data_IF_457313286974
#
_entry.id   IF_457313286974
#
_cell.length_a   1.000
_cell.length_b   1.000
_cell.length_c   1.000
_cell.angle_alpha   90.00
_cell.angle_beta   90.00
_cell.angle_gamma   90.00
#
_symmetry.space_group_name_H-M   'P 1'
#
loop_
_entity.id
_entity.type
_entity.pdbx_description
1 polymer ?
#
# COMPACT_ATOMS: atom_id res chain seq x y z
N UNK A 1 -15.62 -4.16 -12.05
CA UNK A 1 -17.33 -4.66 -12.61
C UNK A 1 -17.05 -4.91 -14.06
N UNK A 2 -16.64 -4.74 -15.44
CA UNK A 2 -16.56 -5.70 -16.24
C UNK A 2 -16.72 -6.56 -16.19
N UNK A 3 -15.24 -7.33 -15.39
CA UNK A 3 -14.65 -8.95 -15.14
C UNK A 3 -16.07 -9.54 -14.53
N UNK A 4 -16.87 -9.39 -14.05
CA UNK A 4 -17.99 -9.52 -13.46
C UNK A 4 -19.16 -9.92 -14.07
N UNK A 5 -19.38 -8.87 -15.32
CA UNK A 5 -20.49 -8.93 -16.22
C UNK A 5 -20.18 -10.62 -17.18
N UNK A 6 -18.70 -10.22 -17.34
CA UNK A 6 -17.99 -11.33 -18.63
C UNK A 6 -18.10 -12.26 -17.80
N UNK A 7 -17.63 -12.72 -16.09
CA UNK A 7 -18.09 -14.20 -16.25
C UNK A 7 -19.70 -14.57 -15.54
N UNK A 8 -20.65 -13.62 -15.73
CA UNK A 8 -22.27 -13.72 -15.41
C UNK A 8 -22.67 -13.84 -16.97
N UNK A 9 -22.11 -13.43 -17.87
CA UNK A 9 -22.55 -13.32 -19.67
C UNK A 9 -22.79 -15.00 -19.90
N UNK A 10 -21.14 -15.76 -19.70
CA UNK A 10 -20.35 -16.53 -19.89
C UNK A 10 -20.78 -17.91 -18.85
N UNK A 11 -21.43 -17.63 -17.91
CA UNK A 11 -22.06 -18.81 -16.99
C UNK A 11 -23.80 -18.55 -17.54
N UNK A 12 -24.01 -17.76 -17.84
CA UNK A 12 -25.70 -17.78 -18.88
C UNK A 12 -25.40 -18.62 -19.85
N UNK A 13 -24.38 -18.18 -20.87
CA UNK A 13 -24.26 -18.97 -22.45
C UNK A 13 -23.66 -20.29 -21.77
N UNK A 14 -22.96 -20.77 -21.01
CA UNK A 14 -22.22 -21.97 -20.98
C UNK A 14 -23.64 -23.00 -19.88
N UNK A 15 -24.77 -22.34 -19.23
CA UNK A 15 -25.91 -23.02 -18.49
C UNK A 15 -27.01 -23.13 -19.97
N UNK A 16 -27.06 -22.09 -21.10
CA UNK A 16 -28.51 -22.33 -21.82
C UNK A 16 -27.24 -23.79 -22.63
N UNK A 17 -25.98 -23.17 -23.07
CA UNK A 17 -25.54 -24.37 -24.11
C UNK A 17 -25.48 -25.87 -23.79
N UNK A 18 -25.18 -26.35 -22.26
CA UNK A 18 -25.52 -27.52 -21.64
C UNK A 18 -26.43 -27.57 -21.10
N UNK A 19 -27.89 -27.24 -20.93
CA UNK A 19 -28.84 -27.45 -20.34
C UNK A 19 -29.39 -28.76 -20.79
N UNK A 20 -29.10 -29.58 -19.83
CA UNK A 20 -29.94 -31.00 -20.35
C UNK A 20 -28.71 -32.25 -20.91
N UNK A 21 -27.92 -31.42 -21.09
CA UNK A 21 -26.61 -32.62 -21.99
C UNK A 21 -25.65 -32.97 -20.50
N UNK A 22 -25.62 -32.09 -19.93
CA UNK A 22 -25.02 -32.73 -18.67
C UNK A 22 -25.35 -32.53 -17.23
N UNK A 23 -25.38 -33.58 -16.54
CA UNK A 23 -26.23 -33.54 -15.13
C UNK A 23 -25.30 -32.01 -14.28
N UNK A 24 -23.90 -31.75 -14.49
CA UNK A 24 -23.47 -30.68 -13.88
C UNK A 24 -24.37 -28.81 -14.21
N UNK A 25 -24.86 -29.29 -15.16
CA UNK A 25 -25.40 -27.83 -15.38
C UNK A 25 -26.92 -28.15 -15.54
N UNK A 26 -27.64 -28.53 -14.35
CA UNK A 26 -29.11 -28.65 -13.82
C UNK A 26 -29.61 -27.45 -13.32
N UNK A 27 -28.36 -26.98 -12.46
CA UNK A 27 -28.69 -26.02 -11.63
C UNK A 27 -27.94 -24.39 -12.30
N UNK A 28 -28.06 -23.05 -12.49
CA UNK A 28 -27.21 -22.31 -12.34
C UNK A 28 -26.06 -22.44 -11.51
N UNK A 29 -25.97 -22.60 -10.57
CA UNK A 29 -25.07 -22.81 -9.05
C UNK A 29 -24.17 -24.06 -9.31
N UNK A 30 -24.56 -25.11 -9.88
CA UNK A 30 -23.52 -25.70 -10.20
C UNK A 30 -23.14 -25.97 -11.63
N UNK A 31 -23.66 -25.28 -12.85
CA UNK A 31 -22.81 -24.49 -14.05
C UNK A 31 -21.92 -23.57 -13.21
N UNK A 32 -22.47 -22.51 -12.45
CA UNK A 32 -21.27 -21.93 -11.68
C UNK A 32 -19.93 -22.66 -11.23
N UNK A 33 -20.70 -23.65 -10.22
CA UNK A 33 -19.16 -24.47 -9.85
C UNK A 33 -18.43 -24.93 -10.57
N UNK A 34 -18.87 -25.52 -12.03
CA UNK A 34 -18.33 -26.84 -12.82
C UNK A 34 -17.68 -25.67 -13.86
N UNK A 35 -17.88 -24.52 -14.04
CA UNK A 35 -16.83 -22.77 -14.71
C UNK A 35 -16.18 -22.96 -13.21
N UNK A 36 -16.33 -22.99 -12.42
CA UNK A 36 -15.07 -22.23 -11.28
C UNK A 36 -14.13 -23.56 -11.49
N UNK A 37 -14.62 -25.12 -11.11
CA UNK A 37 -13.70 -25.90 -11.57
C UNK A 37 -12.78 -26.14 -12.97
N UNK A 38 -13.47 -25.32 -14.01
CA UNK A 38 -12.87 -25.19 -15.37
C UNK A 38 -11.74 -23.97 -15.18
N UNK A 39 -11.70 -23.14 -14.80
CA UNK A 39 -10.64 -22.30 -14.58
C UNK A 39 -9.11 -22.37 -14.08
N UNK A 40 -8.99 -23.58 -12.94
CA UNK A 40 -8.02 -24.48 -12.88
C UNK A 40 -7.72 -25.47 -13.67
N UNK A 41 -8.41 -25.77 -14.46
CA UNK A 41 -8.07 -26.34 -15.46
C UNK A 41 -8.55 -28.34 -14.54
N UNK A 42 -8.80 -27.94 -13.48
CA UNK A 42 -9.57 -29.37 -12.59
C UNK A 42 -10.73 -29.92 -13.56
N UNK A 43 -11.00 -29.96 -14.36
CA UNK A 43 -12.25 -30.22 -14.93
C UNK A 43 -12.30 -31.34 -16.06
N UNK A 44 -12.87 -32.17 -16.05
CA UNK A 44 -12.83 -33.40 -17.15
C UNK A 44 -13.38 -33.48 -18.19
N UNK A 45 -12.66 -32.57 -18.99
CA UNK A 45 -13.00 -32.11 -20.30
C UNK A 45 -13.42 -33.40 -21.44
N UNK A 46 -13.81 -34.28 -21.07
CA UNK A 46 -14.13 -35.45 -21.59
C UNK A 46 -15.80 -35.73 -21.81
N UNK A 47 -16.42 -35.34 -20.27
CA UNK A 47 -17.54 -34.77 -20.37
C UNK A 47 -18.34 -33.92 -21.35
N UNK A 48 -17.44 -32.96 -21.66
CA UNK A 48 -17.88 -31.71 -22.36
C UNK A 48 -17.76 -32.41 -23.92
N UNK A 49 -16.75 -33.37 -24.72
CA UNK A 49 -16.85 -33.47 -25.59
C UNK A 49 -18.09 -34.78 -25.49
N UNK A 50 -18.06 -35.11 -24.90
CA UNK A 50 -19.14 -36.28 -24.93
C UNK A 50 -20.61 -35.38 -25.21
N UNK A 51 -20.86 -34.56 -24.57
CA UNK A 51 -22.38 -33.95 -24.50
C UNK A 51 -21.91 -33.06 -25.81
N UNK A 52 -21.59 -32.83 -26.46
CA UNK A 52 -21.20 -32.03 -27.86
C UNK A 52 -19.43 -32.14 -28.55
N UNK A 53 -19.49 -33.12 -29.32
CA UNK A 53 -18.00 -33.25 -30.27
C UNK A 53 -17.25 -32.75 -30.83
N UNK A 54 -17.93 -31.07 -31.23
CA UNK A 54 -17.34 -30.17 -32.00
C UNK A 54 -17.62 -28.97 -31.08
N UNK A 55 -18.79 -28.76 -30.46
CA UNK A 55 -19.07 -27.17 -30.00
C UNK A 55 -18.66 -27.46 -28.36
N UNK A 56 -18.32 -28.23 -27.99
CA UNK A 56 -17.76 -28.58 -26.15
C UNK A 56 -16.48 -28.33 -26.19
N UNK A 57 -15.63 -28.36 -27.13
CA UNK A 57 -13.99 -28.23 -27.09
C UNK A 57 -14.10 -26.71 -27.50
N UNK A 58 -14.47 -26.18 -28.47
CA UNK A 58 -14.45 -24.96 -28.98
C UNK A 58 -15.27 -23.50 -28.03
N UNK A 59 -16.18 -24.68 -27.08
CA UNK A 59 -16.53 -23.15 -26.44
C UNK A 59 -15.40 -23.15 -24.95
N UNK A 60 -14.97 -24.94 -24.72
CA UNK A 60 -13.95 -24.55 -22.99
C UNK A 60 -12.99 -23.89 -23.80
N UNK A 61 -12.25 -23.89 -25.14
CA UNK A 61 -10.81 -23.40 -25.28
C UNK A 61 -11.20 -22.04 -24.97
N UNK A 62 -11.85 -21.63 -25.92
CA UNK A 62 -12.69 -20.23 -25.93
C UNK A 62 -13.17 -19.38 -24.74
N UNK A 63 -13.94 -20.13 -23.17
CA UNK A 63 -13.81 -19.67 -22.34
C UNK A 63 -12.26 -19.75 -21.56
N UNK A 64 -11.61 -20.60 -21.50
CA UNK A 64 -9.99 -20.69 -20.86
C UNK A 64 -9.29 -19.73 -21.24
N UNK A 65 -9.39 -19.18 -22.78
CA UNK A 65 -8.56 -18.65 -22.76
C UNK A 65 -8.86 -16.94 -22.92
N UNK A 66 -10.51 -16.67 -22.86
CA UNK A 66 -10.79 -15.49 -22.48
C UNK A 66 -10.61 -14.86 -21.11
N UNK A 67 -10.91 -16.32 -20.07
CA UNK A 67 -11.09 -16.15 -18.91
C UNK A 67 -9.68 -16.23 -17.94
N UNK A 68 -8.83 -16.62 -19.02
CA UNK A 68 -7.07 -16.41 -18.47
C UNK A 68 -6.75 -14.97 -19.20
N UNK A 69 -6.71 -14.72 -20.05
CA UNK A 69 -6.69 -13.55 -20.84
C UNK A 69 -7.08 -12.20 -19.61
N UNK A 70 -8.29 -12.34 -19.42
CA UNK A 70 -9.46 -10.91 -18.87
C UNK A 70 -8.67 -10.92 -17.63
N UNK A 71 -8.96 -12.42 -16.55
CA UNK A 71 -8.43 -12.45 -15.11
C UNK A 71 -7.16 -11.76 -15.20
N UNK A 72 -6.41 -12.67 -15.68
CA UNK A 72 -4.73 -12.17 -15.29
C UNK A 72 -4.10 -11.46 -16.32
N UNK A 73 -4.66 -10.64 -16.93
CA UNK A 73 -4.92 -8.83 -17.30
C UNK A 73 -5.19 -8.14 -16.04
N UNK A 74 -6.15 -8.49 -15.72
CA UNK A 74 -6.89 -7.45 -14.51
C UNK A 74 -5.73 -7.52 -13.39
N UNK A 75 -5.15 -9.07 -12.77
CA UNK A 75 -4.96 -8.97 -11.61
C UNK A 75 -3.17 -8.59 -11.60
N UNK A 76 -2.95 -8.98 -12.67
CA UNK A 76 -1.29 -8.25 -13.41
C UNK A 76 -1.67 -6.71 -13.04
N UNK A 77 -2.84 -6.22 -13.94
CA UNK A 77 -2.55 -4.65 -13.83
C UNK A 77 -2.30 -4.48 -12.06
N UNK A 78 -3.79 -4.34 -11.19
CA UNK A 78 -4.22 -4.58 -9.99
C UNK A 78 -2.59 -4.31 -9.29
N UNK A 79 -1.91 -5.93 -9.54
CA UNK A 79 -0.84 -6.05 -8.70
C UNK A 79 0.51 -5.45 -9.16
N UNK A 80 0.90 -4.88 -10.54
CA UNK A 80 1.32 -4.35 -11.04
C UNK A 80 1.30 -2.80 -10.51
N UNK A 81 0.29 -2.45 -10.54
CA UNK A 81 -0.21 -0.65 -9.64
C UNK A 81 0.07 -0.63 -8.07
N UNK A 82 0.21 -1.89 -7.43
CA UNK A 82 0.21 -1.80 -6.28
C UNK A 82 1.38 -1.94 -6.11
N UNK A 83 2.69 -3.09 -7.12
CA UNK A 83 3.70 -2.55 -6.68
C UNK A 83 4.48 -1.10 -6.76
N UNK A 84 4.08 -0.65 -7.87
CA UNK A 84 4.54 0.51 -8.59
C UNK A 84 4.23 1.28 -7.82
N UNK A 85 2.83 1.99 -6.54
CA UNK A 85 2.94 2.03 -5.69
C UNK A 85 3.85 2.07 -4.47
N UNK A 86 3.85 1.06 -4.10
CA UNK A 86 5.33 0.84 -2.89
C UNK A 86 6.34 1.14 -3.58
N UNK A 87 7.08 1.02 -4.82
CA UNK A 87 8.33 1.08 -5.20
C UNK A 87 8.68 2.76 -5.30
N UNK A 88 7.45 3.52 -5.74
CA UNK A 88 7.49 4.94 -5.54
C UNK A 88 7.75 5.51 -4.16
N UNK A 89 6.58 4.62 -3.36
CA UNK A 89 7.47 5.40 -1.91
C UNK A 89 8.47 4.91 -0.91
N UNK A 90 8.72 3.61 -1.56
CA UNK A 90 10.65 3.84 -1.45
C UNK A 90 11.38 4.52 -1.89
N UNK A 91 11.26 4.93 -3.15
CA UNK A 91 11.91 5.78 -3.68
C UNK A 91 11.85 7.13 -3.25
N UNK A 92 10.94 7.60 -2.55
CA UNK A 92 10.53 9.04 -1.79
C UNK A 92 11.25 8.66 -0.68
N UNK A 93 11.33 7.82 -0.20
CA UNK A 93 11.85 7.71 1.82
C UNK A 93 13.56 6.90 1.16
N UNK A 94 13.46 6.43 -0.19
CA UNK A 94 15.00 5.96 0.05
C UNK A 94 16.07 6.54 -0.07
N UNK A 95 15.65 7.95 -0.10
CA UNK A 95 17.11 9.26 0.85
C UNK A 95 17.46 8.86 2.41
N UNK A 96 15.94 8.54 2.70
CA UNK A 96 15.74 8.66 4.16
C UNK A 96 16.37 7.29 4.01
N UNK A 97 16.18 6.49 4.00
CA UNK A 97 16.05 4.86 4.31
C UNK A 97 17.58 4.79 3.88
N UNK A 98 18.24 5.30 2.86
CA UNK A 98 19.73 4.98 2.19
C UNK A 98 20.70 5.51 3.52
N UNK A 99 20.07 6.84 4.07
CA UNK A 99 20.91 7.24 5.36
C UNK A 99 20.58 6.64 6.34
N UNK A 100 19.80 6.00 7.00
CA UNK A 100 19.11 5.37 7.71
C UNK A 100 20.14 3.75 8.00
N UNK A 101 20.51 3.20 6.74
CA UNK A 101 20.58 2.00 6.57
C UNK A 101 22.34 2.17 6.44
N UNK A 102 22.89 3.13 6.01
CA UNK A 102 24.64 3.46 6.37
C UNK A 102 24.66 3.95 8.01
N UNK A 103 23.53 4.86 8.49
CA UNK A 103 23.79 4.91 10.45
C UNK A 103 23.72 3.96 10.77
N UNK A 104 22.93 2.68 10.74
CA UNK A 104 22.52 1.46 11.53
C UNK A 104 23.86 0.28 10.98
N UNK A 105 24.53 0.46 9.58
CA UNK A 105 25.44 -0.06 8.86
C UNK A 105 26.63 0.35 10.19
N UNK A 106 26.70 1.52 10.43
CA UNK A 106 27.53 1.92 11.30
C UNK A 106 27.69 1.81 12.57
N UNK A 107 27.12 1.90 13.08
CA UNK A 107 26.62 1.42 14.59
C UNK A 107 26.81 0.11 14.76
N UNK A 108 26.69 -0.67 13.60
CA UNK A 108 26.91 -2.21 13.65
C UNK A 108 28.33 -2.90 13.68
N UNK A 109 29.06 -1.36 12.47
CA UNK A 109 30.48 -1.52 12.15
C UNK A 109 31.43 -0.79 13.68
N UNK A 110 30.71 -0.14 14.22
CA UNK A 110 31.03 0.29 15.76
C UNK A 110 30.87 -1.05 16.64
N UNK A 111 29.73 -1.60 16.76
CA UNK A 111 29.71 -2.83 17.46
C UNK A 111 30.56 -4.25 17.35
N UNK A 112 30.92 -3.94 15.69
CA UNK A 112 31.82 -5.36 15.54
C UNK A 112 33.22 -4.99 15.85
N UNK A 113 33.60 -3.47 16.30
CA UNK A 113 34.89 -3.16 16.47
C UNK A 113 36.02 -3.07 15.66
N UNK A 114 35.40 -2.85 14.18
CA UNK A 114 36.14 -3.25 12.55
C UNK A 114 36.47 -1.66 12.33
N UNK A 115 36.43 -0.41 12.48
CA UNK A 115 36.61 0.72 12.88
C UNK A 115 37.97 1.26 12.57
N UNK A 116 38.70 1.60 11.85
CA UNK A 116 40.53 2.24 11.84
C UNK A 116 40.04 3.43 12.70
N UNK A 117 41.04 3.34 13.85
CA UNK A 117 40.59 3.86 15.20
C UNK A 117 40.90 5.76 15.20
N UNK A 118 42.35 5.86 13.69
CA UNK A 118 42.64 7.39 13.54
C UNK A 118 41.90 8.26 12.57
N UNK A 119 40.76 7.54 12.51
CA UNK A 119 39.52 8.51 11.61
C UNK A 119 38.69 9.07 12.52
N UNK A 120 38.54 7.96 13.43
CA UNK A 120 37.55 8.32 14.34
C UNK A 120 37.78 9.12 15.57
N UNK A 121 38.62 9.75 15.82
CA UNK A 121 39.15 10.70 17.11
C UNK A 121 39.14 12.09 16.02
N UNK A 122 39.09 12.07 15.11
CA UNK A 122 38.50 13.68 14.38
C UNK A 122 37.12 13.60 14.23
N UNK A 123 36.00 12.93 14.54
CA UNK A 123 35.18 13.01 13.63
C UNK A 123 34.22 13.16 15.39
N UNK A 124 34.57 11.93 16.40
CA UNK A 124 34.54 12.41 17.79
C UNK A 124 34.18 13.78 18.28
N UNK A 125 35.46 14.94 17.93
CA UNK A 125 35.30 16.28 18.42
C UNK A 125 34.55 16.98 17.23
N UNK A 126 34.14 16.91 15.97
CA UNK A 126 33.18 17.11 15.39
C UNK A 126 31.88 17.05 16.17
N UNK A 127 31.29 15.89 16.59
CA UNK A 127 30.18 15.23 16.77
C UNK A 127 29.68 15.55 18.06
N UNK A 128 30.84 16.29 18.86
CA UNK A 128 30.98 17.10 20.19
C UNK A 128 30.53 18.23 20.04
N UNK A 129 31.27 18.91 19.11
CA UNK A 129 31.01 20.38 18.63
C UNK A 129 29.40 20.41 18.34
N UNK A 130 28.55 19.36 17.18
CA UNK A 130 27.59 19.58 16.84
C UNK A 130 26.26 19.64 18.08
N UNK A 131 26.87 18.50 18.81
CA UNK A 131 25.65 18.30 19.75
C UNK A 131 25.78 19.60 20.68
N UNK A 132 26.65 20.19 21.12
CA UNK A 132 26.42 21.54 21.88
C UNK A 132 25.50 22.15 21.07
N UNK A 133 25.45 22.49 19.85
CA UNK A 133 25.11 23.73 18.93
C UNK A 133 23.39 23.10 19.11
N UNK A 134 23.23 22.01 19.11
CA UNK A 134 21.50 22.07 19.32
C UNK A 134 21.11 21.47 20.77
N UNK A 135 22.18 21.24 22.09
CA UNK A 135 21.84 22.03 22.81
C UNK A 135 21.34 23.52 23.46
N UNK A 136 21.90 24.22 23.00
CA UNK A 136 21.79 25.68 23.28
C UNK A 136 20.40 26.20 23.00
N UNK A 137 20.03 26.04 21.63
CA UNK A 137 18.57 26.49 21.29
C UNK A 137 17.41 25.82 22.39
N UNK A 138 17.64 24.84 23.15
CA UNK A 138 16.68 23.80 23.70
C UNK A 138 16.72 24.32 25.08
N UNK A 139 17.95 24.79 25.65
CA UNK A 139 18.08 25.69 27.29
C UNK A 139 17.47 26.96 26.76
N UNK A 140 17.16 28.01 25.87
CA UNK A 140 16.45 28.73 25.35
C UNK A 140 15.29 29.00 25.18
N UNK A 141 14.36 27.70 24.79
CA UNK A 141 13.12 27.68 25.34
C UNK A 141 12.38 28.30 26.35
N UNK A 142 12.58 28.00 27.76
CA UNK A 142 11.70 28.35 28.79
C UNK A 142 11.93 30.17 28.71
N UNK A 143 12.73 30.46 28.31
CA UNK A 143 12.83 32.30 28.30
C UNK A 143 12.36 32.57 26.80
N UNK A 144 11.64 31.56 25.87
CA UNK A 144 10.19 32.09 24.92
C UNK A 144 9.46 32.28 25.27
N UNK A 145 9.20 31.08 26.07
CA UNK A 145 7.52 31.09 26.97
C UNK A 145 7.03 32.35 27.84
N UNK A 146 8.36 32.47 28.52
CA UNK A 146 8.27 33.52 29.66
C UNK A 146 8.20 35.04 29.01
N UNK A 147 8.77 35.18 27.88
CA UNK A 147 8.46 36.45 27.16
C UNK A 147 7.31 36.22 26.28
N UNK A 148 6.41 35.26 25.95
CA UNK A 148 4.93 35.07 25.58
C UNK A 148 4.40 35.29 26.79
N UNK A 149 4.33 35.16 27.74
CA UNK A 149 3.27 34.98 28.89
C UNK A 149 3.64 36.76 29.85
N UNK A 150 4.61 37.04 29.37
CA UNK A 150 4.57 38.47 29.62
C UNK A 150 4.20 39.58 28.70
N UNK A 151 3.95 39.13 27.37
CA UNK A 151 3.63 40.06 26.44
C UNK A 151 2.01 39.53 26.52
N UNK A 152 1.47 38.51 26.81
CA UNK A 152 0.16 38.49 27.19
C UNK A 152 -0.59 39.00 28.36
N UNK A 153 0.42 38.74 29.40
CA UNK A 153 -0.51 39.81 31.07
C UNK A 153 -0.16 41.27 30.30
N UNK A 154 0.74 41.45 29.76
CA UNK A 154 0.69 43.41 29.24
C UNK A 154 -0.85 43.27 28.33
N UNK A 155 -1.12 42.53 27.48
CA UNK A 155 -2.45 42.92 26.67
C UNK A 155 -3.22 42.36 27.98
N UNK A 156 -3.47 41.46 28.31
CA UNK A 156 -4.45 41.46 29.31
C UNK A 156 -4.70 42.92 30.16
N UNK A 157 -3.86 43.44 30.54
CA UNK A 157 -3.26 44.68 31.35
C UNK A 157 -4.29 45.53 30.86
N UNK A 158 -4.00 45.73 29.18
CA UNK A 158 -4.31 47.04 28.86
C UNK A 158 -5.94 46.87 28.16
N UNK A 159 -6.21 45.66 28.04
CA UNK A 159 -7.50 45.44 27.91
C UNK A 159 -8.43 45.71 29.13
N UNK A 160 -7.60 44.82 30.32
CA UNK A 160 -8.89 45.27 31.84
C UNK A 160 -8.75 46.79 31.72
N UNK A 161 -7.85 47.51 31.80
CA UNK A 161 -8.03 49.11 32.07
C UNK A 161 -8.95 50.02 31.34
N UNK A 162 -9.07 49.62 29.71
CA UNK A 162 -9.59 49.93 28.70
C UNK A 162 -11.09 49.39 28.97
N UNK A 163 -11.47 48.43 29.11
CA UNK A 163 -13.22 47.93 29.99
C UNK A 163 -13.53 48.67 31.35
N UNK A 164 -12.31 48.96 32.20
CA UNK A 164 -12.63 49.45 33.56
C UNK A 164 -13.58 51.52 33.32
N UNK A 165 -12.58 52.11 31.97
CA UNK A 165 -12.28 53.41 31.66
C UNK A 165 -13.88 53.74 31.07
N UNK A 166 -14.21 52.30 30.37
CA UNK A 166 -16.04 52.27 29.55
C UNK A 166 -16.88 52.54 30.66
N UNK A 167 -16.44 51.80 31.80
CA UNK A 167 -17.77 51.40 32.52
C UNK A 167 -18.15 52.72 33.69
N UNK A 168 -16.68 53.61 33.49
CA UNK A 168 -16.76 54.84 34.65
C UNK A 168 -17.15 56.02 34.18
N UNK A 169 -17.55 56.19 32.79
CA UNK A 169 -18.22 57.86 31.90
C UNK A 169 -19.25 57.66 31.79
#
# INVERSE_FOLDING_TARGET
>A
MYVFNCILGFLSLFYLLFIGKISSCSSLLYTAEMLFQMIPMNFNAHELSEAAAFLGPFCFSLFILLVLFVCMSMFLTIINDSFGTVRDEIKLNGDVDQHMFSFMFYKFQRWIGLGRLNELQRLEERDGQMGSKYLDPIEHFPNKIDKLLDALNRVRKVWFLDLILIFYV
#
